data_IF_194077263355
#
_entry.id   IF_194077263355
#
_cell.length_a   1.000
_cell.length_b   1.000
_cell.length_c   1.000
_cell.angle_alpha   90.00
_cell.angle_beta   90.00
_cell.angle_gamma   90.00
#
_symmetry.space_group_name_H-M   'P 1'
#
loop_
_entity.id
_entity.type
_entity.pdbx_description
1 polymer ?
#
# COMPACT_ATOMS: atom_id res chain seq x y z
N UNK A 1 -11.48 -2.75 18.50
CA UNK A 1 -10.50 -3.54 17.32
C UNK A 1 -10.47 -2.16 16.57
N UNK A 2 -9.40 -1.71 15.87
CA UNK A 2 -9.47 -1.03 14.51
C UNK A 2 -9.39 -1.78 13.58
N UNK A 3 -10.23 -0.73 12.63
CA UNK A 3 -10.82 -1.47 11.52
C UNK A 3 -9.82 -1.69 10.57
N UNK A 4 -9.93 -2.26 9.33
CA UNK A 4 -8.75 -3.03 8.41
C UNK A 4 -8.29 -1.79 7.59
N UNK A 5 -9.67 -0.12 7.27
CA UNK A 5 -9.32 0.41 7.03
C UNK A 5 -8.50 1.70 7.73
N UNK A 6 -8.40 1.58 9.13
CA UNK A 6 -7.87 2.39 10.01
C UNK A 6 -6.47 2.14 10.15
N UNK A 7 -6.21 0.56 9.82
CA UNK A 7 -4.44 0.24 9.70
C UNK A 7 -3.74 0.92 8.72
N UNK A 8 -5.00 0.44 7.09
CA UNK A 8 -3.94 0.89 5.87
C UNK A 8 -3.85 2.52 5.99
N UNK A 9 -4.64 2.83 6.90
CA UNK A 9 -4.43 4.79 6.78
C UNK A 9 -3.28 5.10 7.05
N UNK A 10 -2.91 4.21 8.77
CA UNK A 10 -2.10 4.33 9.36
C UNK A 10 -0.61 3.59 9.29
N UNK A 11 -1.17 2.47 8.22
CA UNK A 11 0.50 2.20 7.61
C UNK A 11 0.68 3.30 6.19
N UNK A 12 0.11 3.42 5.59
CA UNK A 12 0.29 4.66 4.43
C UNK A 12 0.74 6.16 4.76
N UNK A 13 0.43 6.29 5.85
CA UNK A 13 0.71 7.81 6.67
C UNK A 13 2.52 7.52 6.99
N UNK A 14 2.60 6.49 8.11
CA UNK A 14 4.00 6.06 7.99
C UNK A 14 4.88 6.21 7.04
N UNK A 15 4.10 5.06 6.03
CA UNK A 15 5.02 4.75 4.34
C UNK A 15 5.34 5.85 3.90
N UNK A 16 4.35 6.75 3.71
CA UNK A 16 4.69 8.13 3.08
C UNK A 16 5.73 8.81 3.77
N UNK A 17 5.51 9.14 4.80
CA UNK A 17 6.84 9.54 5.97
C UNK A 17 8.06 9.12 6.12
N UNK A 18 7.99 7.43 6.07
CA UNK A 18 9.15 6.86 5.87
C UNK A 18 10.19 7.35 4.17
N UNK A 19 9.47 7.07 3.45
CA UNK A 19 9.54 7.65 1.86
C UNK A 19 10.01 8.89 1.73
N UNK A 20 9.53 10.09 2.81
CA UNK A 20 9.50 11.43 2.62
C UNK A 20 11.54 11.58 3.05
N UNK A 21 11.74 11.10 4.22
CA UNK A 21 12.62 11.12 5.33
C UNK A 21 13.52 10.05 4.45
N UNK A 22 13.59 8.90 3.67
CA UNK A 22 14.54 8.31 2.96
C UNK A 22 15.12 8.94 1.92
N UNK A 23 14.05 9.75 1.35
CA UNK A 23 14.63 10.84 -0.38
C UNK A 23 15.22 11.72 0.66
N UNK A 24 14.66 12.00 1.23
CA UNK A 24 15.62 13.36 2.23
C UNK A 24 17.33 12.93 2.56
N UNK A 25 17.35 11.52 3.36
CA UNK A 25 18.61 11.06 3.74
C UNK A 25 18.87 10.78 2.59
N UNK A 26 18.81 10.47 1.35
CA UNK A 26 19.82 9.95 -0.10
C UNK A 26 20.08 11.30 -0.41
N UNK A 27 19.06 12.00 -0.61
CA UNK A 27 19.90 13.33 -0.80
C UNK A 27 20.98 14.20 0.02
N UNK A 28 21.00 14.03 1.47
CA UNK A 28 21.81 14.28 2.26
C UNK A 28 22.96 13.59 1.98
N UNK A 29 23.16 12.06 2.16
CA UNK A 29 24.47 11.20 2.05
C UNK A 29 25.23 11.74 0.38
N UNK A 30 24.46 11.89 -0.78
CA UNK A 30 24.89 12.36 -1.86
C UNK A 30 25.72 13.55 -1.69
N UNK A 31 25.25 15.00 -1.27
CA UNK A 31 25.54 15.94 -0.90
C UNK A 31 27.09 15.65 0.13
N UNK A 32 26.76 14.78 0.87
CA UNK A 32 27.66 14.80 2.22
C UNK A 32 29.17 13.88 1.49
N UNK A 33 28.73 13.31 0.16
CA UNK A 33 29.70 12.14 -0.48
C UNK A 33 30.78 13.33 -1.96
N UNK A 34 30.12 13.87 -1.83
CA UNK A 34 30.61 15.13 -2.79
C UNK A 34 31.61 16.14 -2.51
N UNK A 35 30.75 16.10 -0.65
CA UNK A 35 31.95 17.20 -0.02
C UNK A 35 32.90 17.37 0.55
N UNK A 36 33.59 15.84 0.90
CA UNK A 36 34.91 15.72 0.86
C UNK A 36 36.04 15.90 -0.18
N UNK A 37 35.55 15.62 -1.49
CA UNK A 37 36.43 15.35 -2.64
C UNK A 37 36.90 16.73 -2.73
N UNK A 38 35.53 17.75 -2.64
CA UNK A 38 35.81 18.89 -2.83
C UNK A 38 36.95 19.85 -1.74
N UNK A 39 36.31 19.56 -0.49
CA UNK A 39 37.27 19.70 0.70
C UNK A 39 38.36 19.40 1.06
N UNK A 40 38.63 18.20 0.51
CA UNK A 40 40.16 17.45 0.69
C UNK A 40 40.92 18.44 -0.54
N UNK A 41 40.76 18.39 -2.03
CA UNK A 41 40.90 19.37 -2.95
C UNK A 41 41.58 20.60 -2.84
N UNK A 42 40.79 21.71 -1.52
CA UNK A 42 41.25 22.60 -1.24
C UNK A 42 42.43 22.37 0.09
N UNK A 43 41.88 21.32 1.53
CA UNK A 43 42.64 21.06 2.15
C UNK A 43 44.59 20.40 2.33
N UNK A 44 44.60 20.42 0.62
CA UNK A 44 45.86 19.77 0.91
C UNK A 44 46.67 20.64 0.83
N UNK A 45 47.43 20.63 2.16
CA UNK A 45 48.84 21.26 2.57
C UNK A 45 48.25 22.15 3.86
N UNK A 46 46.96 21.81 4.07
CA UNK A 46 46.91 22.59 5.18
C UNK A 46 46.85 22.22 6.43
N UNK A 47 48.08 23.01 7.66
CA UNK A 47 48.55 22.69 8.84
C UNK A 47 47.64 22.77 9.52
N UNK A 48 46.32 22.79 9.34
CA UNK A 48 45.24 23.06 10.44
C UNK A 48 44.36 22.08 10.94
N UNK A 49 44.55 21.48 12.02
CA UNK A 49 44.48 20.51 12.74
C UNK A 49 42.79 19.98 12.77
N UNK A 50 41.67 21.28 12.45
CA UNK A 50 40.64 21.02 12.40
C UNK A 50 40.17 20.89 11.44
N UNK A 51 40.86 21.14 10.21
CA UNK A 51 40.51 20.53 8.95
C UNK A 51 40.35 18.83 8.34
N UNK A 52 41.50 18.29 9.50
CA UNK A 52 40.84 16.50 9.16
C UNK A 52 39.52 16.01 10.03
N UNK A 53 39.73 16.82 11.17
CA UNK A 53 38.38 16.33 12.38
C UNK A 53 37.19 17.07 11.45
N UNK A 54 36.79 17.95 10.46
CA UNK A 54 35.96 18.20 9.29
C UNK A 54 35.47 16.75 8.88
N UNK A 55 36.56 16.87 7.50
CA UNK A 55 36.90 15.69 7.05
C UNK A 55 35.69 14.46 7.66
N UNK A 56 36.56 13.68 8.80
CA UNK A 56 36.14 12.62 9.62
C UNK A 56 34.28 13.08 10.40
N UNK A 57 34.19 14.24 10.39
CA UNK A 57 32.89 14.20 11.07
C UNK A 57 32.07 14.31 9.49
N UNK A 58 32.01 14.87 8.42
CA UNK A 58 31.38 14.45 7.31
C UNK A 58 31.10 13.10 6.82
N UNK A 59 32.34 12.31 6.91
CA UNK A 59 32.37 10.79 6.50
C UNK A 59 31.22 9.85 7.53
N UNK A 60 31.62 10.70 8.82
CA UNK A 60 30.36 9.38 9.94
C UNK A 60 29.37 10.59 9.69
N UNK A 61 28.84 11.80 9.43
CA UNK A 61 27.32 12.13 8.61
C UNK A 61 26.49 11.26 7.54
N UNK A 62 27.61 11.22 6.27
CA UNK A 62 27.18 10.54 5.30
C UNK A 62 26.95 8.15 5.97
N UNK A 63 27.95 8.00 6.51
CA UNK A 63 27.48 6.57 7.03
C UNK A 63 26.18 6.59 8.10
N UNK A 64 25.86 7.79 8.95
CA UNK A 64 24.99 7.71 9.70
C UNK A 64 23.33 7.95 8.58
N UNK A 65 23.69 8.76 7.84
CA UNK A 65 22.79 8.99 6.84
C UNK A 65 22.09 7.74 5.77
N UNK A 66 23.25 6.79 5.70
CA UNK A 66 22.55 5.87 4.91
C UNK A 66 22.08 4.55 5.77
N UNK A 67 23.18 4.68 6.97
CA UNK A 67 22.37 3.59 7.75
C UNK A 67 20.77 3.72 8.40
N UNK A 68 20.11 5.07 8.47
CA UNK A 68 19.32 5.45 8.82
C UNK A 68 17.94 5.45 7.62
N UNK A 69 18.37 5.64 6.21
CA UNK A 69 17.88 4.94 4.99
C UNK A 69 17.59 3.62 4.94
N UNK A 70 18.70 3.06 5.37
CA UNK A 70 18.34 1.60 4.96
C UNK A 70 17.41 0.74 6.30
N UNK A 71 17.93 1.21 7.50
CA UNK A 71 16.42 0.95 8.46
C UNK A 71 14.99 1.45 8.12
N UNK A 72 15.60 2.84 7.54
CA UNK A 72 13.59 2.92 6.96
C UNK A 72 13.29 2.23 6.21
N UNK A 73 14.17 1.40 5.03
CA UNK A 73 13.55 0.50 4.24
C UNK A 73 13.14 -1.28 4.93
N UNK A 74 13.79 -1.41 6.11
CA UNK A 74 13.26 -2.82 7.01
C UNK A 74 12.43 -2.16 7.20
N UNK A 75 12.19 -1.41 7.75
CA UNK A 75 10.87 -1.16 8.48
C UNK A 75 9.84 -1.23 7.89
N UNK A 76 9.87 -0.28 6.31
CA UNK A 76 8.55 -0.60 5.30
C UNK A 76 7.94 -2.10 5.15
N UNK A 77 9.45 -3.00 4.95
CA UNK A 77 9.19 -4.21 4.03
C UNK A 77 8.59 -5.17 5.59
N UNK A 78 8.65 -4.85 6.88
CA UNK A 78 8.30 -5.59 7.97
C UNK A 78 6.83 -5.24 7.90
N UNK A 79 6.22 -3.73 7.75
CA UNK A 79 4.97 -2.75 7.53
C UNK A 79 4.09 -3.68 6.59
N UNK A 80 4.92 -3.94 5.22
CA UNK A 80 4.05 -5.14 4.44
C UNK A 80 4.12 -6.14 4.88
N UNK A 81 5.20 -6.94 4.74
CA UNK A 81 4.68 -7.93 5.69
C UNK A 81 3.76 -8.36 6.64
N UNK A 82 3.79 -7.30 7.78
CA UNK A 82 2.61 -7.48 8.66
C UNK A 82 1.03 -7.24 8.20
N UNK A 83 0.82 -6.54 7.31
CA UNK A 83 0.00 -6.15 6.50
C UNK A 83 -0.36 -7.63 5.43
N UNK A 84 0.28 -7.90 4.82
CA UNK A 84 0.27 -9.60 4.31
C UNK A 84 -0.42 -10.76 5.21
N UNK A 85 0.30 -10.66 6.26
CA UNK A 85 -0.22 -11.64 7.41
C UNK A 85 -1.93 -10.97 8.00
N UNK A 86 -1.88 -9.98 7.92
CA UNK A 86 -3.18 -9.80 8.38
C UNK A 86 -4.45 -9.71 7.56
N UNK A 87 -4.11 -10.18 6.09
CA UNK A 87 -4.80 -10.53 5.30
C UNK A 87 -4.83 -11.88 4.95
N UNK A 88 -4.03 -12.61 4.91
CA UNK A 88 -3.22 -14.07 5.10
C UNK A 88 -4.26 -14.84 5.73
N UNK A 89 -3.84 -16.45 5.83
CA UNK A 89 -4.25 -17.26 6.47
C UNK A 89 -3.85 -17.33 8.16
N UNK A 90 -2.71 -16.79 8.74
CA UNK A 90 -2.02 -16.67 9.77
C UNK A 90 -0.96 -17.30 10.00
N UNK A 91 -0.44 -18.09 8.69
CA UNK A 91 0.91 -19.30 9.25
C UNK A 91 2.13 -17.92 8.29
N UNK A 92 2.01 -16.95 8.02
CA UNK A 92 3.43 -16.72 7.71
C UNK A 92 3.00 -16.71 5.99
N UNK A 93 1.92 -17.01 5.46
CA UNK A 93 2.09 -17.75 3.76
C UNK A 93 1.42 -16.10 2.61
N UNK A 94 2.50 -15.82 2.24
CA UNK A 94 2.40 -14.63 1.72
C UNK A 94 0.86 -14.96 0.65
N UNK A 95 0.25 -13.78 0.38
CA UNK A 95 -0.89 -13.51 -0.37
C UNK A 95 -1.31 -14.39 -1.77
N UNK A 96 -0.40 -14.06 -2.44
CA UNK A 96 0.29 -14.35 -3.80
C UNK A 96 0.58 -16.25 -4.09
N UNK A 97 1.13 -16.59 -2.96
CA UNK A 97 1.47 -18.10 -2.82
C UNK A 97 -0.27 -18.88 -2.30
N UNK A 98 -1.30 -18.36 -1.94
CA UNK A 98 -2.39 -18.78 -1.25
C UNK A 98 -3.19 -19.39 -2.58
N UNK A 99 -3.93 -20.07 -2.62
CA UNK A 99 -5.06 -20.33 -3.60
C UNK A 99 -5.84 -19.36 -4.01
N UNK A 100 -6.20 -18.95 -5.30
CA UNK A 100 -7.62 -18.04 -5.83
C UNK A 100 -8.62 -17.97 -5.12
N UNK A 101 -8.77 -16.50 -4.49
CA UNK A 101 -9.94 -16.33 -3.32
C UNK A 101 -11.21 -16.42 -3.99
N UNK A 102 -12.25 -16.70 -3.48
CA UNK A 102 -13.36 -16.78 -4.01
C UNK A 102 -14.87 -16.33 -3.04
N UNK A 103 -15.62 -15.59 -2.71
CA UNK A 103 -16.28 -15.48 -2.55
C UNK A 103 -18.00 -15.63 -3.02
N UNK A 104 -18.60 -16.67 -2.16
CA UNK A 104 -20.02 -16.79 -2.40
C UNK A 104 -20.08 -17.56 -3.77
N UNK A 105 -18.78 -18.28 -3.72
CA UNK A 105 -18.68 -19.48 -4.58
C UNK A 105 -18.02 -19.22 -6.38
N UNK A 106 -17.74 -17.58 -6.13
CA UNK A 106 -17.34 -16.85 -7.42
C UNK A 106 -16.20 -16.43 -7.13
N UNK A 107 -15.08 -15.79 -7.98
CA UNK A 107 -13.79 -15.08 -7.90
C UNK A 107 -14.25 -13.67 -8.72
N UNK A 108 -13.03 -13.17 -8.74
CA UNK A 108 -13.11 -11.83 -9.32
C UNK A 108 -13.97 -11.30 -10.19
N UNK A 109 -13.59 -12.68 -11.38
CA UNK A 109 -14.06 -12.30 -13.12
C UNK A 109 -15.79 -12.62 -12.83
N UNK A 110 -15.70 -13.77 -12.17
CA UNK A 110 -17.24 -14.22 -11.97
C UNK A 110 -18.19 -13.46 -11.29
N UNK A 111 -17.46 -12.59 -10.73
CA UNK A 111 -18.77 -11.19 -9.95
C UNK A 111 -18.75 -10.40 -10.98
N UNK A 112 -17.22 -9.57 -11.73
CA UNK A 112 -17.75 -8.78 -12.65
C UNK A 112 -18.40 -8.69 -13.94
N UNK A 113 -18.73 -10.30 -14.35
CA UNK A 113 -19.68 -10.70 -15.54
C UNK A 113 -21.11 -10.72 -15.09
N UNK A 114 -20.91 -11.34 -13.61
CA UNK A 114 -22.62 -11.28 -13.15
C UNK A 114 -23.04 -9.94 -12.28
N UNK A 115 -22.45 -9.05 -12.61
CA UNK A 115 -22.94 -7.50 -11.87
C UNK A 115 -22.88 -7.73 -10.25
N UNK A 116 -22.08 -8.89 -9.92
CA UNK A 116 -21.56 -8.61 -8.30
C UNK A 116 -22.94 -9.32 -8.07
N UNK A 117 -23.78 -10.62 -8.20
CA UNK A 117 -24.76 -11.42 -7.85
C UNK A 117 -23.77 -12.01 -6.48
N UNK A 118 -24.64 -12.54 -5.81
CA UNK A 118 -24.29 -12.98 -4.46
C UNK A 118 -23.40 -12.27 -3.91
N UNK A 119 -22.91 -11.02 -3.64
CA UNK A 119 -22.54 -9.75 -2.85
C UNK A 119 -23.85 -8.76 -2.46
N UNK A 120 -23.78 -8.96 -1.19
CA UNK A 120 -25.24 -7.79 -0.79
C UNK A 120 -26.35 -7.48 -1.80
N UNK A 121 -26.83 -6.76 -1.52
CA UNK A 121 -27.83 -5.96 -2.68
C UNK A 121 -27.42 -5.06 -3.47
N UNK A 122 -28.04 -4.65 -5.12
CA UNK A 122 -28.03 -3.88 -6.15
C UNK A 122 -28.20 -2.89 -5.78
N UNK A 123 -27.55 -1.78 -5.75
CA UNK A 123 -27.22 0.11 -5.71
C UNK A 123 -28.55 0.41 -6.24
N UNK A 124 -29.68 1.17 -5.78
CA UNK A 124 -30.85 2.23 -6.74
C UNK A 124 -30.00 2.99 -7.57
N UNK A 125 -31.06 2.78 -8.41
CA UNK A 125 -31.12 3.55 -9.27
C UNK A 125 -30.08 3.15 -10.67
N UNK A 126 -29.90 3.72 -12.07
CA UNK A 126 -28.92 3.60 -12.94
C UNK A 126 -27.66 4.16 -12.70
N UNK A 127 -26.86 3.42 -13.06
CA UNK A 127 -25.14 3.85 -12.55
C UNK A 127 -24.37 3.06 -14.01
N UNK A 128 -23.09 3.73 -14.52
CA UNK A 128 -22.34 3.61 -15.21
C UNK A 128 -21.56 2.36 -15.25
N UNK A 129 -21.21 2.34 -13.87
CA UNK A 129 -20.93 0.78 -13.50
C UNK A 129 -21.74 -0.34 -12.62
N UNK A 130 -21.79 -1.63 -13.14
CA UNK A 130 -21.85 -2.15 -11.94
C UNK A 130 -22.13 -1.79 -10.63
N UNK A 131 -22.72 -1.29 -9.33
CA UNK A 131 -22.66 -1.31 -7.55
C UNK A 131 -22.99 -2.17 -7.17
N UNK A 132 -22.51 -2.91 -5.99
CA UNK A 132 -23.41 -3.90 -4.93
C UNK A 132 -23.12 -2.92 -4.14
N UNK A 133 -23.98 -2.87 -2.70
CA UNK A 133 -23.80 -2.64 -1.19
C UNK A 133 -23.85 -3.50 -0.46
N UNK A 134 -23.17 -3.43 0.51
CA UNK A 134 -23.04 -4.34 1.71
C UNK A 134 -23.75 -3.46 2.79
N UNK A 135 -24.14 -3.99 4.05
CA UNK A 135 -24.91 -3.63 5.03
C UNK A 135 -23.89 -2.45 6.09
N UNK A 136 -22.34 -3.11 5.86
CA UNK A 136 -21.65 -2.43 7.47
C UNK A 136 -19.91 -3.22 6.56
N UNK A 137 -18.98 -2.46 6.98
CA UNK A 137 -17.69 -2.05 6.62
C UNK A 137 -17.31 -3.84 6.83
N UNK A 138 -17.44 -4.59 7.95
CA UNK A 138 -17.31 -5.85 8.40
C UNK A 138 -17.61 -7.15 7.21
N UNK A 139 -18.29 -6.70 6.52
CA UNK A 139 -19.33 -6.76 5.14
C UNK A 139 -18.50 -6.75 4.45
N UNK A 140 -18.33 -5.91 4.08
CA UNK A 140 -17.37 -5.15 2.71
C UNK A 140 -15.52 -5.84 2.88
N UNK A 141 -14.95 -5.91 4.38
CA UNK A 141 -13.47 -6.65 4.24
C UNK A 141 -13.66 -8.07 4.06
N UNK A 142 -14.58 -8.59 4.71
CA UNK A 142 -15.32 -9.63 4.49
C UNK A 142 -14.89 -10.15 3.21
N UNK A 143 -15.64 -9.68 2.10
CA UNK A 143 -15.71 -9.98 0.58
C UNK A 143 -13.89 -9.37 0.31
N UNK A 144 -13.23 -8.28 0.71
CA UNK A 144 -11.76 -8.11 0.13
C UNK A 144 -11.09 -9.49 0.59
N UNK A 145 -11.12 -9.81 1.51
CA UNK A 145 -10.26 -10.99 2.47
C UNK A 145 -10.67 -12.15 1.67
N UNK A 146 -11.78 -12.79 1.10
CA UNK A 146 -11.83 -13.53 0.55
C UNK A 146 -11.49 -13.63 -0.58
N UNK A 147 -11.67 -12.47 -1.85
CA UNK A 147 -11.31 -12.09 -2.71
C UNK A 147 -9.82 -12.00 -3.08
N UNK A 148 -8.98 -11.13 -2.45
CA UNK A 148 -7.78 -11.10 -2.68
C UNK A 148 -6.66 -11.93 -2.64
N UNK A 149 -6.89 -13.42 -2.10
CA UNK A 149 -6.13 -14.21 -2.05
C UNK A 149 -5.59 -14.71 -3.19
N UNK A 150 -3.92 -15.27 -3.37
CA UNK A 150 -3.41 -15.12 -5.25
C UNK A 150 -3.38 -14.23 -5.70
N UNK A 151 -3.91 -12.83 -4.81
CA UNK A 151 -3.38 -11.45 -5.14
C UNK A 151 -1.74 -11.19 -5.18
N UNK A 152 -1.27 -10.73 -5.76
CA UNK A 152 0.14 -9.95 -5.74
C UNK A 152 -0.28 -8.52 -5.39
N UNK A 153 0.32 -7.69 -4.61
CA UNK A 153 0.14 -6.23 -3.91
C UNK A 153 0.99 -5.23 -5.53
N UNK A 154 0.55 -4.29 -5.65
CA UNK A 154 1.07 -3.74 -7.02
C UNK A 154 1.27 -2.03 -6.12
N UNK A 155 1.82 -1.23 -6.31
CA UNK A 155 2.09 -0.44 -5.81
C UNK A 155 1.34 0.70 -6.83
N UNK A 156 0.40 1.34 -6.46
CA UNK A 156 -0.14 2.57 -7.72
C UNK A 156 -0.24 3.81 -6.68
N UNK A 157 0.67 4.58 -6.93
CA UNK A 157 1.07 5.98 -6.67
C UNK A 157 -0.52 6.63 -6.38
N UNK A 158 -1.24 6.70 -7.32
CA UNK A 158 -2.65 7.48 -7.03
C UNK A 158 -4.26 6.71 -6.84
N UNK A 159 -3.72 5.56 -6.22
CA UNK A 159 -4.75 4.94 -5.92
C UNK A 159 -4.57 5.08 -3.91
N UNK A 160 -5.95 5.47 -3.86
CA UNK A 160 -5.81 5.91 -1.91
C UNK A 160 -6.47 4.89 -1.16
N UNK A 161 -5.38 3.28 -1.22
CA UNK A 161 -5.90 2.25 -0.45
C UNK A 161 -5.00 0.93 -1.01
N UNK A 162 -5.16 0.22 -0.34
CA UNK A 162 -4.94 -1.30 -0.67
C UNK A 162 -5.24 -1.72 -2.68
N UNK A 163 -4.14 -2.10 -3.46
CA UNK A 163 -4.54 -2.44 -4.73
C UNK A 163 -3.89 -3.94 -5.25
N UNK A 164 -4.36 -5.10 -5.42
CA UNK A 164 -3.87 -5.90 -6.08
C UNK A 164 -4.13 -6.50 -7.26
N UNK A 165 -3.49 -7.23 -7.75
CA UNK A 165 -3.58 -7.96 -9.11
C UNK A 165 -3.41 -9.39 -9.13
N UNK A 166 -4.62 -10.47 -9.74
CA UNK A 166 -4.74 -11.32 -9.24
C UNK A 166 -4.24 -12.36 -10.53
N UNK A 167 -3.68 -13.77 -10.71
CA UNK A 167 -2.69 -14.36 -11.92
C UNK A 167 -3.36 -14.42 -13.01
N UNK A 168 -5.08 -14.04 -12.92
CA UNK A 168 -6.02 -13.97 -14.27
C UNK A 168 -5.83 -12.75 -14.99
N UNK A 169 -5.30 -11.59 -14.09
CA UNK A 169 -4.88 -10.34 -15.09
C UNK A 169 -5.88 -9.50 -14.33
N UNK A 170 -7.30 -9.71 -13.44
CA UNK A 170 -8.44 -9.26 -12.92
C UNK A 170 -7.35 -8.47 -11.49
N UNK A 171 -8.07 -7.18 -11.13
CA UNK A 171 -7.79 -6.15 -10.31
C UNK A 171 -8.68 -6.23 -9.00
N UNK A 172 -7.98 -6.13 -7.40
CA UNK A 172 -8.76 -6.11 -6.58
C UNK A 172 -8.41 -4.62 -5.85
N UNK A 173 -9.51 -3.47 -5.43
CA UNK A 173 -8.62 -2.89 -4.82
C UNK A 173 -10.02 -2.03 -3.49
N UNK A 174 -9.05 -1.77 -2.47
CA UNK A 174 -9.76 -1.75 -1.37
C UNK A 174 -9.51 -0.31 -1.07
N UNK A 175 -10.18 0.72 -1.32
CA UNK A 175 -10.33 2.33 -1.21
C UNK A 175 -10.75 2.32 -0.14
N UNK A 176 -9.87 3.09 1.37
CA UNK A 176 -10.21 3.42 2.42
C UNK A 176 -11.07 4.79 2.81
N UNK A 177 -10.95 5.72 1.72
CA UNK A 177 -12.27 6.37 1.39
C UNK A 177 -12.52 6.30 -0.16
N UNK A 178 -13.73 6.70 -0.55
CA UNK A 178 -14.51 7.02 -1.51
C UNK A 178 -14.01 8.64 -1.87
N UNK A 179 -14.68 9.22 -3.27
CA UNK A 179 -14.83 10.64 -3.48
C UNK A 179 -15.78 10.98 -3.11
N UNK A 180 -17.56 9.84 -2.65
CA UNK A 180 -18.29 10.13 -2.86
C UNK A 180 -18.99 9.80 -1.19
N UNK A 181 -18.10 9.44 -0.64
CA UNK A 181 -18.65 8.34 1.06
C UNK A 181 -17.58 8.45 1.55
N UNK A 182 -17.33 8.56 2.70
CA UNK A 182 -16.03 8.50 4.24
C UNK A 182 -16.31 7.10 4.51
N UNK A 183 -17.10 6.11 4.08
CA UNK A 183 -16.89 5.09 3.90
C UNK A 183 -16.03 4.04 2.77
N UNK A 184 -15.43 2.98 3.25
CA UNK A 184 -14.57 2.37 2.14
C UNK A 184 -15.17 1.66 1.61
N UNK A 185 -14.57 1.28 0.01
CA UNK A 185 -14.53 0.43 -1.20
C UNK A 185 -14.67 -0.47 -1.29
N UNK A 186 -14.98 -1.26 -2.30
CA UNK A 186 -14.18 -2.40 -2.83
C UNK A 186 -13.69 -1.91 -4.73
N UNK A 187 -12.79 -1.87 -5.69
CA UNK A 187 -13.05 -1.42 -6.82
C UNK A 187 -12.31 -3.17 -7.40
N UNK A 188 -13.32 -3.71 -8.32
CA UNK A 188 -13.41 -4.98 -8.72
C UNK A 188 -12.69 -4.78 -10.38
N UNK A 189 -11.95 -4.82 -10.84
CA UNK A 189 -11.88 -4.68 -12.40
C UNK A 189 -11.88 -5.66 -13.21
N UNK A 190 -11.88 -6.12 -14.74
CA UNK A 190 -11.32 -7.10 -15.42
C UNK A 190 -9.66 -6.66 -16.29
N UNK A 191 -8.91 -7.31 -16.82
CA UNK A 191 -8.37 -6.96 -17.96
C UNK A 191 -8.70 -5.88 -18.88
N UNK A 192 -9.95 -5.51 -19.56
CA UNK A 192 -11.03 -5.16 -20.18
C UNK A 192 -11.29 -3.61 -19.64
N UNK A 193 -10.95 -3.46 -18.36
CA UNK A 193 -11.29 -2.42 -17.42
C UNK A 193 -12.82 -2.22 -17.13
N UNK A 194 -13.42 -3.09 -17.74
CA UNK A 194 -15.28 -3.31 -17.10
C UNK A 194 -14.83 -3.95 -15.72
N UNK A 195 -15.42 -3.26 -14.99
CA UNK A 195 -15.70 -3.70 -13.64
C UNK A 195 -17.10 -3.66 -12.79
N UNK A 196 -16.94 -3.64 -11.22
CA UNK A 196 -17.93 -3.83 -10.31
C UNK A 196 -16.87 -3.04 -9.19
N UNK A 197 -18.40 -2.14 -8.64
CA UNK A 197 -17.93 -1.86 -6.93
C UNK A 197 -18.51 -2.00 -6.39
N UNK A 198 -18.11 -1.95 -5.00
CA UNK A 198 -18.82 -2.40 -3.36
C UNK A 198 -18.90 -1.23 -2.89
N UNK A 199 -19.96 -1.05 -1.92
CA UNK A 199 -20.08 0.21 -0.72
C UNK A 199 -20.84 -0.24 0.34
N UNK A 200 -20.79 0.08 1.11
CA UNK A 200 -21.09 0.38 2.15
C UNK A 200 -22.33 1.01 1.98
N UNK A 201 -23.68 0.75 2.57
CA UNK A 201 -24.77 1.21 2.58
C UNK A 201 -25.57 0.66 3.67
N UNK A 202 -25.57 1.64 4.95
CA UNK A 202 -26.53 0.69 6.08
C UNK A 202 -27.72 1.32 6.09
N UNK A 203 -28.19 2.18 5.23
CA UNK A 203 -29.71 2.51 5.05
C UNK A 203 -30.89 1.52 4.23
N UNK A 204 -31.81 1.34 4.62
CA UNK A 204 -33.34 0.43 4.30
C UNK A 204 -32.71 -0.79 4.19
N UNK A 205 -31.75 -1.21 5.34
CA UNK A 205 -31.24 -3.18 5.26
C UNK A 205 -31.88 -3.38 6.01
N UNK A 206 -33.48 -3.64 6.17
CA UNK A 206 -34.26 -4.31 6.74
C UNK A 206 -34.63 -5.48 6.15
#
# INVERSE_FOLDING_TARGET
MSSLGDVVDAVRRISNVAKQARTALHEAADLLEETPEALTAVLIGSSDPEASQLLGAFAHCHRAAEALADRLDEAEEHLESYLENLLGDGDGVPLWRLPVGRFAGEGVRGHVETGGTGIGRGARGSKKEPVREVRTTEELEAVFRALVRGGQRVRQAQYGGLFYQLPDGTTIGYRVKSSSTPEPTIDLKKPDKSGLKIHVNAKDWD
#
